data_IF_435109584883
#
_entry.id   IF_435109584883
#
_cell.length_a   1.000
_cell.length_b   1.000
_cell.length_c   1.000
_cell.angle_alpha   90.00
_cell.angle_beta   90.00
_cell.angle_gamma   90.00
#
_symmetry.space_group_name_H-M   'P 1'
#
loop_
_entity.id
_entity.type
_entity.pdbx_description
1 polymer ?
#
# COMPACT_ATOMS: atom_id res chain seq x y z
N UNK A 1 10.84 16.27 8.23
CA UNK A 1 10.00 16.62 7.10
C UNK A 1 8.68 16.01 7.41
N UNK A 2 7.98 16.61 7.25
CA UNK A 2 6.50 15.93 6.94
C UNK A 2 6.22 15.13 6.22
N UNK A 3 5.80 14.00 5.91
CA UNK A 3 5.70 12.70 4.81
C UNK A 3 4.22 13.29 4.15
N UNK A 4 4.63 13.64 2.65
CA UNK A 4 3.34 14.28 2.38
C UNK A 4 2.86 13.32 0.58
N UNK A 5 1.66 13.34 0.72
CA UNK A 5 1.05 12.39 -0.21
C UNK A 5 0.61 13.60 -1.52
N UNK A 6 0.66 13.46 -2.54
CA UNK A 6 -0.07 13.83 -3.60
C UNK A 6 -0.91 13.28 -4.50
N UNK A 7 -1.86 12.99 -4.71
CA UNK A 7 -2.54 11.69 -5.75
C UNK A 7 -3.19 12.89 -6.29
N UNK A 8 -3.17 12.37 -7.89
CA UNK A 8 -3.70 13.15 -9.22
C UNK A 8 -4.95 12.18 -9.47
N UNK A 9 -5.80 12.50 -9.82
CA UNK A 9 -7.04 11.42 -10.04
C UNK A 9 -8.35 12.19 -10.66
N UNK A 10 -9.14 11.48 -11.65
CA UNK A 10 -10.28 12.22 -11.27
C UNK A 10 -11.56 11.90 -10.47
N UNK A 11 -11.38 11.94 -9.62
CA UNK A 11 -12.03 11.57 -8.35
C UNK A 11 -11.78 12.39 -7.34
N UNK A 12 -11.43 13.08 -7.28
CA UNK A 12 -10.85 14.09 -5.62
C UNK A 12 -11.50 14.00 -4.43
N UNK A 13 -12.92 13.65 -4.68
CA UNK A 13 -13.83 13.75 -3.65
C UNK A 13 -13.83 12.23 -3.04
N UNK A 14 -13.26 11.00 -3.37
CA UNK A 14 -12.93 9.63 -3.01
C UNK A 14 -11.53 9.98 -1.96
N UNK A 15 -11.04 11.24 -1.41
CA UNK A 15 -10.05 11.61 -0.30
C UNK A 15 -10.15 12.70 0.36
N UNK A 16 -9.88 12.65 1.38
CA UNK A 16 -8.87 11.35 2.17
C UNK A 16 -9.39 9.56 2.26
N UNK A 17 -11.06 9.70 2.34
CA UNK A 17 -11.80 8.53 2.40
C UNK A 17 -11.59 7.82 3.69
N UNK A 18 -11.40 6.54 4.25
CA UNK A 18 -10.97 6.32 5.32
C UNK A 18 -10.19 6.59 6.05
N UNK A 19 -9.07 7.55 5.19
CA UNK A 19 -8.03 7.75 5.77
C UNK A 19 -8.09 8.83 6.73
N UNK A 20 -9.70 9.51 6.57
CA UNK A 20 -10.00 10.91 7.01
C UNK A 20 -10.02 10.44 8.67
N UNK A 21 -10.44 9.07 9.00
CA UNK A 21 -10.58 8.23 10.35
C UNK A 21 -9.99 7.73 11.10
N UNK A 22 -9.80 7.53 12.44
CA UNK A 22 -9.12 6.88 13.38
C UNK A 22 -7.75 7.16 13.58
N UNK A 23 -6.61 6.29 13.43
CA UNK A 23 -5.11 6.65 13.60
C UNK A 23 -4.54 7.93 12.74
N UNK A 24 -4.61 7.19 11.47
CA UNK A 24 -4.49 8.15 10.13
C UNK A 24 -5.31 9.40 9.85
N UNK A 25 -6.42 9.43 10.31
CA UNK A 25 -6.99 11.01 10.38
C UNK A 25 -6.57 11.49 11.43
N UNK A 26 -6.36 11.02 12.73
CA UNK A 26 -5.59 11.92 13.46
C UNK A 26 -4.19 12.30 13.30
N UNK A 27 -3.78 11.63 12.78
CA UNK A 27 -2.26 11.78 11.85
C UNK A 27 -2.11 13.15 11.14
N UNK A 28 -3.51 13.04 9.88
CA UNK A 28 -3.30 13.91 9.04
C UNK A 28 -3.52 15.73 10.16
N UNK A 29 -4.92 15.20 10.52
CA UNK A 29 -5.19 16.52 11.20
C UNK A 29 -4.17 17.46 12.24
N UNK A 30 -3.09 16.49 12.74
CA UNK A 30 -2.32 16.74 13.37
C UNK A 30 -0.63 17.11 12.70
N UNK A 31 -0.73 17.08 11.15
CA UNK A 31 0.48 17.56 10.32
C UNK A 31 1.50 16.28 10.51
N UNK A 32 1.25 15.54 10.93
CA UNK A 32 2.28 14.16 10.92
C UNK A 32 2.25 13.71 9.30
N UNK A 33 1.24 13.35 8.67
CA UNK A 33 1.39 13.32 7.36
C UNK A 33 0.55 14.80 6.26
N UNK A 34 0.62 14.83 5.48
CA UNK A 34 -0.14 15.90 4.59
C UNK A 34 -0.66 15.31 2.75
N UNK A 35 -1.51 15.60 2.88
CA UNK A 35 -2.22 15.24 1.50
C UNK A 35 -2.61 16.04 0.41
N UNK A 36 -2.32 15.95 -0.60
CA UNK A 36 -2.68 17.02 -1.53
C UNK A 36 -3.59 16.36 -2.79
N UNK A 37 -4.92 16.79 -3.14
CA UNK A 37 -5.58 15.98 -4.21
C UNK A 37 -6.07 16.93 -5.31
N UNK A 38 -5.45 16.77 -6.21
CA UNK A 38 -4.98 16.99 -7.37
C UNK A 38 -6.63 16.32 -8.84
N UNK A 39 -7.45 16.89 -9.34
CA UNK A 39 -7.99 16.85 -10.44
C UNK A 39 -7.31 16.67 -11.44
N UNK A 40 -6.74 16.13 -12.80
CA UNK A 40 -6.49 15.46 -13.40
C UNK A 40 -7.29 17.06 -14.35
N UNK A 41 -8.47 16.90 -14.65
CA UNK A 41 -9.13 17.30 -15.56
C UNK A 41 -8.38 19.18 -15.28
N UNK A 42 -8.36 19.26 -14.36
CA UNK A 42 -7.65 20.94 -14.27
C UNK A 42 -6.74 21.00 -15.23
N UNK A 43 -6.07 20.26 -15.43
CA UNK A 43 -4.88 20.51 -16.58
C UNK A 43 -5.83 20.51 -18.31
N UNK A 44 -6.67 20.42 -18.33
CA UNK A 44 -7.50 19.78 -19.83
C UNK A 44 -7.83 20.81 -20.55
N UNK A 45 -6.77 21.68 -21.42
CA UNK A 45 -7.50 23.40 -22.21
C UNK A 45 -8.34 23.15 -22.99
N UNK A 46 -9.22 22.41 -23.42
CA UNK A 46 -10.38 21.95 -23.91
C UNK A 46 -11.78 22.42 -23.20
N UNK A 47 -12.55 23.08 -23.70
CA UNK A 47 -13.82 23.64 -23.23
C UNK A 47 -14.59 22.70 -22.47
N UNK A 48 -14.65 21.15 -22.96
CA UNK A 48 -15.14 19.93 -22.58
C UNK A 48 -14.40 19.46 -20.90
N UNK A 49 -13.02 19.81 -21.02
CA UNK A 49 -11.60 18.94 -19.84
C UNK A 49 -11.41 17.70 -20.53
N UNK A 50 -11.36 17.26 -21.61
CA UNK A 50 -11.75 15.81 -22.35
C UNK A 50 -10.18 15.63 -21.31
N UNK A 51 -10.43 14.23 -20.86
CA UNK A 51 -8.98 13.98 -20.19
C UNK A 51 -8.86 12.37 -20.89
N UNK A 52 -9.75 11.95 -22.10
CA UNK A 52 -9.85 10.73 -22.06
C UNK A 52 -9.68 10.65 -24.03
N UNK A 53 -9.38 9.96 -24.92
CA UNK A 53 -10.03 9.62 -25.98
C UNK A 53 -9.79 7.74 -26.31
N UNK A 54 -10.18 7.57 -27.81
CA UNK A 54 -10.18 6.52 -28.10
C UNK A 54 -8.69 5.89 -28.37
N UNK A 55 -8.29 4.44 -28.00
CA UNK A 55 -7.28 3.59 -28.09
C UNK A 55 -6.40 3.83 -30.02
N UNK A 56 -5.40 4.14 -29.90
CA UNK A 56 -5.16 3.42 -31.07
C UNK A 56 -5.04 1.78 -31.47
N UNK A 57 -5.11 1.47 -32.38
CA UNK A 57 -5.39 0.30 -33.02
C UNK A 57 -6.83 -0.18 -32.81
N UNK A 58 -7.72 0.91 -32.21
CA UNK A 58 -9.07 0.29 -32.27
C UNK A 58 -9.54 -0.27 -30.94
N UNK A 59 -10.63 -1.01 -30.37
CA UNK A 59 -11.11 -1.45 -29.11
C UNK A 59 -11.65 -1.19 -28.66
N UNK A 60 -12.13 -1.72 -27.89
CA UNK A 60 -13.62 -1.09 -26.20
C UNK A 60 -12.87 -0.50 -25.36
N UNK A 61 -13.55 1.17 -25.04
CA UNK A 61 -12.98 1.56 -24.17
C UNK A 61 -12.21 2.98 -24.20
N UNK A 62 -11.68 3.63 -23.55
CA UNK A 62 -10.67 4.84 -23.67
C UNK A 62 -9.50 4.65 -22.77
N UNK A 63 -8.81 5.87 -23.56
CA UNK A 63 -7.12 5.64 -22.70
C UNK A 63 -6.78 7.29 -22.34
N UNK A 64 -6.68 6.99 -21.14
CA UNK A 64 -6.03 8.72 -20.73
C UNK A 64 -5.28 9.26 -21.32
N UNK A 65 -5.57 10.54 -22.41
CA UNK A 65 -4.50 11.27 -22.78
C UNK A 65 -3.47 11.67 -22.00
N UNK A 66 -2.09 11.27 -23.04
CA UNK A 66 -0.71 11.86 -22.53
C UNK A 66 -0.55 13.69 -22.19
N UNK A 67 -1.25 14.32 -23.02
CA UNK A 67 -0.82 15.74 -22.53
C UNK A 67 -1.69 16.35 -21.11
N UNK A 68 -2.85 15.90 -21.28
CA UNK A 68 -3.43 16.34 -19.83
C UNK A 68 -2.80 15.57 -18.90
N UNK A 69 -2.89 14.34 -18.45
CA UNK A 69 -1.86 13.56 -17.02
C UNK A 69 -0.37 14.54 -17.26
N UNK A 70 0.23 14.26 -18.14
CA UNK A 70 1.79 14.92 -18.24
C UNK A 70 1.71 16.88 -17.56
N UNK A 71 0.98 17.33 -18.19
CA UNK A 71 0.09 18.43 -17.62
C UNK A 71 -0.25 18.55 -16.13
N UNK A 72 -0.71 17.85 -15.96
CA UNK A 72 -1.16 17.52 -14.48
C UNK A 72 -0.16 17.12 -13.54
N UNK A 73 0.53 16.12 -13.82
CA UNK A 73 2.12 15.98 -13.29
C UNK A 73 2.52 17.31 -12.33
N UNK A 74 2.77 18.36 -13.10
CA UNK A 74 3.85 19.56 -13.48
C UNK A 74 5.36 19.29 -13.15
N UNK A 75 5.84 19.88 -12.91
CA UNK A 75 7.46 20.05 -13.13
C UNK A 75 7.80 18.73 -12.12
N UNK A 76 9.38 18.89 -11.67
CA UNK A 76 10.47 17.94 -11.23
C UNK A 76 9.65 18.23 -9.50
N UNK A 77 9.78 16.75 -9.04
CA UNK A 77 9.48 16.43 -7.75
C UNK A 77 10.33 15.25 -6.98
N UNK A 78 10.90 15.27 -6.44
CA UNK A 78 11.89 14.56 -5.58
C UNK A 78 11.06 13.05 -5.16
N UNK A 79 9.69 12.80 -4.69
CA UNK A 79 9.32 12.18 -4.39
C UNK A 79 9.01 11.28 -5.33
N UNK A 80 8.86 10.01 -4.88
CA UNK A 80 8.46 8.70 -6.03
C UNK A 80 7.15 8.73 -6.73
N UNK A 81 7.10 8.74 -7.75
CA UNK A 81 5.78 9.08 -9.01
C UNK A 81 5.57 7.57 -8.92
N UNK A 82 4.31 7.36 -8.72
CA UNK A 82 3.94 5.78 -8.92
C UNK A 82 2.14 5.61 -9.91
N UNK A 83 2.10 5.31 -10.72
CA UNK A 83 0.97 4.97 -10.97
C UNK A 83 0.92 3.14 -10.73
N UNK A 84 -0.79 2.80 -10.32
CA UNK A 84 -1.70 1.83 -9.92
C UNK A 84 -2.22 1.02 -10.70
N UNK A 85 -1.79 0.36 -11.01
CA UNK A 85 -2.14 -0.91 -12.00
C UNK A 85 -1.64 -2.40 -12.11
N UNK A 86 -2.75 -3.10 -12.62
CA UNK A 86 -2.55 -4.51 -12.48
C UNK A 86 -1.49 -5.20 -13.27
N UNK A 87 -0.26 -4.31 -13.92
CA UNK A 87 0.63 -4.38 -14.23
C UNK A 87 1.78 -4.19 -13.93
N UNK A 88 1.81 -3.83 -12.65
CA UNK A 88 2.36 -3.22 -11.97
C UNK A 88 3.77 -4.56 -11.01
N UNK A 89 4.96 -4.16 -10.71
CA UNK A 89 5.16 -4.78 -9.60
C UNK A 89 4.59 -4.90 -8.39
N UNK A 90 4.33 -5.83 -7.95
CA UNK A 90 3.30 -6.24 -6.77
C UNK A 90 4.17 -5.75 -5.26
N UNK A 91 3.69 -5.09 -5.13
CA UNK A 91 3.34 -4.15 -3.21
C UNK A 91 3.85 -5.05 -2.37
N UNK A 92 5.14 -4.89 -2.29
CA UNK A 92 5.22 -5.50 -0.67
C UNK A 92 5.84 -4.84 0.40
N UNK A 93 5.76 -5.38 1.92
CA UNK A 93 6.05 -4.64 2.70
C UNK A 93 7.76 -3.85 2.58
N UNK A 94 8.65 -4.42 2.53
CA UNK A 94 9.89 -3.81 1.36
C UNK A 94 9.66 -2.41 0.85
N UNK A 95 8.79 -2.26 -0.01
CA UNK A 95 8.48 -1.30 -0.70
C UNK A 95 7.78 -0.06 -0.05
N UNK A 96 6.33 -0.26 0.75
CA UNK A 96 6.05 0.20 1.63
C UNK A 96 7.06 1.42 2.54
N UNK A 97 7.86 0.40 3.65
CA UNK A 97 8.78 0.59 4.46
C UNK A 97 10.07 2.08 3.58
N UNK A 98 10.09 1.77 2.47
CA UNK A 98 11.14 2.41 1.72
C UNK A 98 10.30 3.53 1.68
N UNK A 99 9.15 3.63 1.59
CA UNK A 99 8.26 4.88 0.92
C UNK A 99 8.00 5.83 1.98
N UNK A 100 7.80 4.75 2.90
CA UNK A 100 7.53 5.66 4.40
C UNK A 100 8.23 6.32 5.19
N UNK A 101 9.76 5.45 5.06
CA UNK A 101 10.96 6.47 5.34
C UNK A 101 11.54 7.40 4.52
N UNK A 102 11.00 7.69 3.08
CA UNK A 102 11.37 8.86 2.45
C UNK A 102 10.36 10.08 3.07
N UNK A 103 10.06 11.13 1.45
CA UNK A 103 10.01 12.25 1.58
C UNK A 103 8.53 12.34 1.66
N UNK A 104 7.73 11.05 1.08
CA UNK A 104 5.93 10.91 0.69
C UNK A 104 5.90 10.45 -0.78
N UNK A 105 4.95 11.00 -1.61
CA UNK A 105 4.61 10.16 -2.46
C UNK A 105 4.01 10.79 -3.61
N UNK A 106 4.59 10.52 -4.92
CA UNK A 106 2.60 10.77 -5.57
C UNK A 106 2.31 9.85 -6.49
N UNK A 107 1.30 9.73 -6.63
CA UNK A 107 0.13 8.73 -6.88
C UNK A 107 -0.44 8.85 -8.17
N UNK A 108 -0.76 8.26 -9.10
CA UNK A 108 -1.36 8.52 -10.24
C UNK A 108 -2.43 7.47 -10.33
N UNK A 109 -3.70 7.78 -9.70
CA UNK A 109 -5.12 7.38 -9.99
C UNK A 109 -5.58 7.44 -11.31
N UNK A 110 -5.29 5.90 -12.55
CA UNK A 110 -5.50 5.46 -13.57
C UNK A 110 -7.35 5.20 -13.49
N UNK A 111 -8.06 5.48 -15.00
CA UNK A 111 -9.21 4.81 -15.01
C UNK A 111 -9.31 4.58 -16.74
N UNK A 112 -10.35 4.22 -17.07
CA UNK A 112 -10.84 3.36 -18.53
C UNK A 112 -9.82 2.22 -18.58
N UNK A 113 -9.29 2.04 -19.64
CA UNK A 113 -8.63 0.45 -19.94
C UNK A 113 -7.06 0.95 -19.64
N UNK A 114 -6.59 2.68 -19.03
CA UNK A 114 -5.52 3.26 -18.29
C UNK A 114 -4.87 4.28 -18.95
N UNK A 115 -3.38 4.33 -19.08
CA UNK A 115 -2.73 5.86 -19.14
C UNK A 115 -2.01 5.23 -20.34
N UNK A 116 -1.87 6.34 -21.21
CA UNK A 116 -1.10 6.32 -22.74
C UNK A 116 0.47 6.11 -22.28
N UNK A 117 1.12 5.10 -22.79
CA UNK A 117 2.04 4.51 -22.27
C UNK A 117 3.49 6.02 -22.71
N UNK A 118 3.28 6.29 -22.94
CA UNK A 118 4.34 7.10 -24.09
C UNK A 118 4.38 8.87 -22.21
N UNK A 119 3.40 8.61 -21.66
CA UNK A 119 3.51 9.40 -20.42
C UNK A 119 4.40 8.48 -19.22
N UNK A 120 4.45 7.16 -18.80
CA UNK A 120 4.40 6.77 -17.92
C UNK A 120 6.10 6.03 -18.25
N UNK A 121 6.92 6.39 -19.73
CA UNK A 121 8.49 5.74 -20.25
C UNK A 121 8.80 7.59 -19.89
N UNK A 122 8.02 8.58 -20.21
CA UNK A 122 8.94 9.92 -20.47
C UNK A 122 8.52 10.66 -18.98
N UNK A 123 7.87 10.27 -17.58
CA UNK A 123 8.29 10.69 -16.82
C UNK A 123 8.97 9.73 -15.44
N UNK A 124 9.32 8.17 -16.09
CA UNK A 124 9.67 7.14 -15.53
C UNK A 124 8.94 7.14 -14.38
N UNK A 125 7.46 6.36 -14.78
CA UNK A 125 6.57 6.20 -13.66
C UNK A 125 6.83 4.89 -13.47
N UNK A 126 6.88 4.42 -11.78
CA UNK A 126 6.68 3.21 -11.12
C UNK A 126 5.45 2.87 -11.62
N UNK A 127 5.13 1.44 -11.94
CA UNK A 127 3.72 0.76 -12.18
C UNK A 127 4.04 -0.01 -10.50
N UNK A 128 2.84 0.11 -10.02
CA UNK A 128 2.64 -0.84 -9.06
C UNK A 128 0.92 -1.81 -8.47
N UNK A 129 1.51 -2.59 -8.36
CA UNK A 129 0.07 -3.31 -8.59
C UNK A 129 -0.11 -3.83 -6.74
N UNK A 130 -1.33 -3.78 -6.14
CA UNK A 130 -1.75 -4.03 -4.91
C UNK A 130 -2.53 -5.53 -5.01
N UNK A 131 -2.26 -6.32 -6.06
CA UNK A 131 -2.80 -7.72 -6.53
C UNK A 131 -3.28 -7.96 -7.38
N UNK A 132 -3.44 -9.73 -7.78
CA UNK A 132 -3.90 -9.93 -8.94
C UNK A 132 -4.93 -9.23 -9.19
N UNK A 133 -6.19 -9.07 -9.35
CA UNK A 133 -7.17 -8.60 -9.33
C UNK A 133 -7.76 -7.16 -10.35
N UNK A 134 -8.76 -7.08 -11.37
CA UNK A 134 -8.88 -5.50 -11.47
C UNK A 134 -9.70 -4.86 -10.71
N UNK A 135 -9.58 -3.94 -10.75
CA UNK A 135 -10.13 -2.51 -10.15
C UNK A 135 -10.98 -1.41 -11.33
N UNK A 136 -12.02 -1.12 -10.79
CA UNK A 136 -12.20 0.48 -11.88
C UNK A 136 -11.78 1.05 -11.96
N UNK A 137 -10.61 1.64 -10.80
CA UNK A 137 -9.71 2.47 -11.36
C UNK A 137 -8.27 2.74 -10.09
N UNK A 138 -7.78 3.64 -9.82
CA UNK A 138 -6.86 3.89 -9.53
C UNK A 138 -7.02 4.08 -7.91
N UNK A 139 -7.92 4.54 -7.50
CA UNK A 139 -8.09 5.31 -6.59
C UNK A 139 -7.86 4.56 -5.00
N UNK A 140 -8.57 3.18 -4.96
CA UNK A 140 -8.87 1.86 -3.85
C UNK A 140 -7.45 1.66 -4.13
N UNK A 141 -6.66 1.20 -4.99
CA UNK A 141 -5.16 0.99 -4.65
C UNK A 141 -4.60 2.03 -3.74
N UNK A 142 -4.70 3.57 -4.27
CA UNK A 142 -3.80 4.68 -3.67
C UNK A 142 -4.32 4.47 -2.18
N UNK A 143 -5.84 4.34 -1.62
CA UNK A 143 -5.83 4.17 0.04
C UNK A 143 -5.09 3.04 0.38
N UNK A 144 -4.97 2.15 -0.09
CA UNK A 144 -4.21 0.84 0.65
C UNK A 144 -2.98 1.19 0.81
N UNK A 145 -2.31 1.82 -0.20
CA UNK A 145 -0.77 2.18 0.00
C UNK A 145 -0.37 3.38 0.44
N UNK A 146 -1.29 4.22 0.56
CA UNK A 146 -1.02 5.26 1.85
C UNK A 146 -1.55 4.93 2.80
N UNK A 147 -2.48 4.05 3.34
CA UNK A 147 -2.50 3.34 4.70
C UNK A 147 -1.37 2.80 5.46
N UNK A 148 -1.02 1.72 4.16
CA UNK A 148 0.17 0.77 4.46
C UNK A 148 1.20 1.59 4.71
N UNK A 149 1.91 3.03 4.05
CA UNK A 149 3.02 3.66 4.71
C UNK A 149 2.44 4.86 5.63
N UNK A 150 1.53 5.38 5.82
CA UNK A 150 0.71 5.97 7.38
C UNK A 150 1.25 5.78 8.04
N UNK A 151 0.00 4.68 8.52
CA UNK A 151 0.48 3.63 9.71
C UNK A 151 2.16 3.38 10.13
N UNK A 152 2.96 3.34 8.97
CA UNK A 152 4.76 3.01 9.68
C UNK A 152 5.69 5.09 10.01
N UNK A 153 4.63 6.09 9.88
CA UNK A 153 5.13 6.66 10.19
C UNK A 153 5.43 7.30 11.91
N UNK A 154 6.33 7.71 12.24
CA UNK A 154 6.69 8.04 13.59
C UNK A 154 5.42 8.51 14.38
N UNK A 155 4.70 8.36 15.12
CA UNK A 155 3.74 9.22 15.75
C UNK A 155 2.43 8.85 15.72
N UNK A 156 2.69 7.77 14.25
CA UNK A 156 0.96 7.08 14.05
C UNK A 156 0.37 6.56 15.08
N UNK A 157 1.44 5.15 14.83
CA UNK A 157 0.88 4.41 15.94
C UNK A 157 1.84 4.21 17.35
N UNK A 158 0.73 3.94 18.21
CA UNK A 158 1.03 4.04 19.74
C UNK A 158 2.33 3.39 19.92
N UNK A 159 3.13 2.41 19.70
CA UNK A 159 4.01 1.65 20.32
C UNK A 159 4.82 1.07 18.68
N UNK A 160 6.22 1.50 18.81
CA UNK A 160 7.03 1.15 17.41
C UNK A 160 7.12 -0.64 17.88
N UNK A 161 7.26 -1.02 19.01
CA UNK A 161 7.30 -2.35 19.25
C UNK A 161 6.19 -2.85 18.30
N UNK A 162 5.33 -2.94 18.02
CA UNK A 162 3.82 -3.81 17.04
C UNK A 162 3.82 -3.53 15.89
N UNK A 163 5.13 -2.90 15.07
CA UNK A 163 5.16 -3.41 14.14
C UNK A 163 6.62 -4.12 13.82
N UNK A 164 7.31 -4.21 14.67
CA UNK A 164 8.62 -5.39 14.07
C UNK A 164 7.50 -6.77 14.36
N UNK A 165 6.54 -7.41 14.70
CA UNK A 165 6.40 -8.50 14.93
C UNK A 165 5.14 -8.96 14.17
N UNK A 166 4.91 -8.25 13.29
CA UNK A 166 3.52 -8.01 12.40
C UNK A 166 4.38 -9.12 11.00
N UNK A 167 3.25 -9.41 10.40
CA UNK A 167 3.05 -10.24 9.02
C UNK A 167 4.30 -9.52 8.48
N UNK A 168 5.31 -10.58 7.20
CA UNK A 168 6.01 -10.13 6.50
C UNK A 168 7.16 -9.30 7.50
N UNK A 169 7.74 -8.89 8.44
CA UNK A 169 8.61 -8.24 9.64
C UNK A 169 10.04 -9.17 9.40
N UNK A 170 9.78 -10.71 9.43
CA UNK A 170 10.68 -11.71 9.40
C UNK A 170 10.19 -12.78 8.40
N UNK A 171 10.06 -11.96 7.59
CA UNK A 171 9.21 -13.27 6.29
C UNK A 171 8.50 -14.34 6.35
N UNK A 172 7.79 -14.32 7.58
CA UNK A 172 7.02 -15.24 8.36
C UNK A 172 5.52 -14.37 8.25
N UNK A 173 4.20 -15.01 8.09
CA UNK A 173 2.72 -14.77 8.57
C UNK A 173 2.76 -14.36 10.27
N UNK A 174 1.57 -13.57 10.79
CA UNK A 174 1.71 -13.33 12.51
C UNK A 174 1.00 -14.28 12.53
N UNK A 175 1.26 -15.45 14.11
CA UNK A 175 0.88 -15.92 14.56
C UNK A 175 -0.42 -16.06 15.36
N UNK A 176 -1.47 -16.50 15.42
CA UNK A 176 -3.10 -16.67 15.69
C UNK A 176 -2.89 -15.83 17.30
N UNK A 177 -3.80 -14.66 17.78
CA UNK A 177 -4.28 -13.59 18.57
C UNK A 177 -5.31 -14.32 19.23
N UNK A 178 -5.15 -14.72 20.41
CA UNK A 178 -6.25 -14.61 21.74
C UNK A 178 -6.69 -13.49 22.53
N UNK A 179 -7.33 -13.50 23.05
CA UNK A 179 -8.28 -12.48 24.19
C UNK A 179 -9.13 -12.86 24.84
N UNK A 180 -9.38 -12.14 26.35
CA UNK A 180 -10.70 -12.68 26.97
C UNK A 180 -12.06 -12.61 26.30
N UNK A 181 -12.99 -13.81 26.80
CA UNK A 181 -12.50 -14.68 27.98
C UNK A 181 -11.46 -16.05 27.46
N UNK A 182 -11.10 -16.53 28.22
CA UNK A 182 -10.33 -17.60 28.21
C UNK A 182 -10.60 -18.60 27.56
N UNK A 183 -12.07 -18.89 27.88
CA UNK A 183 -13.02 -20.02 27.07
C UNK A 183 -14.18 -19.23 26.65
N UNK A 184 -14.39 -19.58 25.29
CA UNK A 184 -15.67 -19.01 24.32
C UNK A 184 -15.99 -20.00 23.86
N UNK A 185 -17.20 -20.84 23.71
CA UNK A 185 -18.30 -21.96 23.45
C UNK A 185 -17.48 -23.35 22.73
N UNK A 186 -16.81 -23.48 24.57
CA UNK A 186 -15.84 -24.82 24.21
C UNK A 186 -14.61 -24.44 24.05
N UNK A 187 -14.07 -24.11 23.42
CA UNK A 187 -12.88 -23.68 23.25
C UNK A 187 -11.89 -22.04 23.95
N UNK A 188 -10.55 -23.29 24.37
CA UNK A 188 -9.88 -22.95 25.35
C UNK A 188 -8.82 -22.19 24.62
N UNK A 189 -8.44 -21.05 25.25
CA UNK A 189 -6.75 -20.18 24.72
C UNK A 189 -5.96 -21.24 25.27
N UNK A 190 -4.77 -21.24 24.34
CA UNK A 190 -3.91 -22.43 24.51
C UNK A 190 -3.26 -21.84 25.84
N UNK A 191 -3.08 -23.21 26.85
CA UNK A 191 -2.36 -22.97 27.85
C UNK A 191 -1.18 -22.51 28.75
N UNK A 192 -0.20 -22.35 26.84
CA UNK A 192 1.11 -21.63 27.27
C UNK A 192 1.01 -19.98 27.33
N UNK A 193 -0.06 -19.68 26.68
CA UNK A 193 -0.37 -17.99 26.45
C UNK A 193 -0.96 -17.94 27.67
N UNK A 194 -1.79 -18.05 28.99
CA UNK A 194 -1.75 -18.37 29.86
C UNK A 194 -0.50 -18.33 31.24
N UNK A 195 0.44 -19.30 30.77
CA UNK A 195 1.12 -20.00 31.49
C UNK A 195 1.90 -18.45 32.52
N UNK A 196 2.00 -17.19 32.04
CA UNK A 196 3.23 -16.56 32.03
C UNK A 196 4.91 -16.62 31.56
N UNK A 197 5.05 -17.59 31.21
CA UNK A 197 6.38 -18.23 31.00
C UNK A 197 6.72 -17.81 29.67
N UNK A 198 7.44 -16.18 29.25
CA UNK A 198 7.90 -15.32 28.06
C UNK A 198 8.44 -16.76 26.59
N UNK A 199 9.12 -17.18 27.51
CA UNK A 199 10.40 -17.47 26.39
C UNK A 199 9.25 -19.17 25.76
N UNK A 200 8.11 -19.89 26.28
CA UNK A 200 7.43 -20.62 26.13
C UNK A 200 6.35 -20.21 25.33
N UNK A 201 5.97 -18.97 25.23
CA UNK A 201 5.20 -18.12 24.74
C UNK A 201 5.80 -17.54 23.60
N UNK A 202 7.17 -17.08 23.47
CA UNK A 202 7.85 -16.91 22.57
C UNK A 202 7.96 -17.90 21.24
N UNK A 203 8.31 -19.18 21.43
CA UNK A 203 8.77 -20.48 21.03
C UNK A 203 7.38 -20.91 20.22
N UNK A 204 6.24 -20.69 21.15
CA UNK A 204 4.67 -21.02 20.61
C UNK A 204 4.43 -19.80 19.81
N UNK A 205 4.69 -18.84 19.86
CA UNK A 205 4.54 -17.68 18.84
C UNK A 205 5.05 -17.86 17.34
N UNK A 206 6.26 -18.16 17.30
CA UNK A 206 7.06 -18.52 16.25
C UNK A 206 6.97 -19.86 15.73
N UNK A 207 6.68 -21.08 15.95
CA UNK A 207 6.17 -21.95 15.87
C UNK A 207 5.09 -22.25 15.18
N UNK A 208 3.92 -21.19 15.80
CA UNK A 208 2.26 -21.15 15.11
C UNK A 208 2.93 -20.30 13.29
N UNK A 209 3.31 -18.63 13.71
CA UNK A 209 3.91 -18.26 12.92
C UNK A 209 4.74 -19.19 11.14
N UNK A 210 5.71 -20.05 11.76
CA UNK A 210 6.09 -21.00 10.81
C UNK A 210 4.93 -21.46 10.18
N UNK A 211 3.94 -22.39 10.89
CA UNK A 211 3.08 -23.15 10.43
C UNK A 211 2.23 -22.89 9.44
N UNK A 212 1.79 -21.31 9.95
CA UNK A 212 0.64 -20.55 9.47
C UNK A 212 1.20 -20.61 7.68
N UNK A 213 2.78 -19.70 7.66
CA UNK A 213 3.46 -19.25 6.35
C UNK A 213 3.62 -20.68 5.26
N UNK A 214 4.24 -22.24 6.47
CA UNK A 214 4.35 -22.70 4.99
C UNK A 214 3.00 -23.35 4.97
N UNK A 215 2.09 -23.60 5.34
CA UNK A 215 0.70 -23.93 4.91
C UNK A 215 -0.51 -22.91 3.92
N UNK A 216 0.32 -21.43 4.01
CA UNK A 216 -0.65 -20.65 3.11
C UNK A 216 -0.06 -19.47 2.44
N UNK A 217 1.51 -19.19 2.78
CA UNK A 217 2.36 -18.55 1.42
C UNK A 217 3.74 -19.25 1.68
N UNK A 218 3.41 -20.59 1.14
CA UNK A 218 4.70 -21.41 0.34
C UNK A 218 5.74 -20.74 0.01
N UNK A 219 5.37 -19.61 -0.61
CA UNK A 219 6.54 -18.71 -1.44
C UNK A 219 7.60 -17.86 -0.34
N UNK A 220 6.45 -17.11 0.55
CA UNK A 220 7.76 -16.58 1.63
C UNK A 220 8.47 -17.87 2.28
N UNK A 221 7.52 -18.79 2.67
CA UNK A 221 8.90 -19.83 3.10
C UNK A 221 9.83 -20.62 2.47
N UNK A 222 10.05 -20.67 1.30
CA UNK A 222 10.72 -20.88 0.07
C UNK A 222 11.91 -20.16 0.77
N UNK A 223 11.45 -18.85 0.33
CA UNK A 223 12.27 -17.25 0.06
C UNK A 223 13.01 -17.46 1.35
N UNK A 224 12.65 -17.92 2.71
CA UNK A 224 13.12 -17.88 4.36
C UNK A 224 13.77 -18.91 3.97
N UNK A 225 14.16 -20.38 3.80
CA UNK A 225 14.98 -21.16 3.73
C UNK A 225 15.91 -20.72 2.61
N UNK A 226 15.45 -20.39 1.87
CA UNK A 226 17.19 -20.18 0.80
C UNK A 226 17.97 -18.92 1.42
N UNK A 227 16.80 -17.97 1.95
CA UNK A 227 18.12 -16.97 2.63
C UNK A 227 18.90 -17.26 3.88
N UNK A 228 18.81 -18.08 4.65
CA UNK A 228 18.93 -19.08 6.20
C UNK A 228 20.28 -19.16 5.40
N UNK A 229 21.62 -18.75 6.78
CA UNK A 229 22.47 -19.27 6.32
C UNK A 229 22.80 -20.59 6.36
N UNK A 230 23.13 -21.21 5.28
CA UNK A 230 23.35 -23.02 5.15
C UNK A 230 24.61 -23.41 6.86
N UNK A 231 24.21 -24.09 7.15
CA UNK A 231 24.79 -24.78 8.31
C UNK A 231 26.03 -25.08 7.35
N UNK A 232 27.36 -24.72 7.93
CA UNK A 232 28.73 -25.11 7.94
C UNK A 232 29.22 -26.57 7.12
#
# INVERSE_FOLDING_TARGET
>A
MTWHATIHTLFPGMFPGPLGQSLAGRALDTGLWRLDVRDIRDAATDRHRTVDDTPFGGGAGMVMRPDVLDAALGGEDVRPLIYLSPRGVPLAQARVRALAAGPGVRLVCGRYEGVDQRVLDLRRIEEVSIGDYVLSGGELPALVLLDACVRLLPGVMGKDASAQEESFSAGLLEYPHYTRPAEWRGLAVPDVLLSGHHAAIAGWRQAQSEQITQARRPDLWRARMDSAPRAP
#
